data_IF_886972519785
#
_entry.id   IF_886972519785
#
_cell.length_a   1.000
_cell.length_b   1.000
_cell.length_c   1.000
_cell.angle_alpha   90.00
_cell.angle_beta   90.00
_cell.angle_gamma   90.00
#
_symmetry.space_group_name_H-M   'P 1'
#
loop_
_entity.id
_entity.type
_entity.pdbx_description
1 polymer ?
#
# COMPACT_ATOMS: atom_id res chain seq x y z
N UNK A 1 5.18 8.84 -3.36
CA UNK A 1 4.03 9.56 -3.02
C UNK A 1 2.63 9.10 -3.41
N UNK A 2 1.83 9.47 -2.33
CA UNK A 2 0.35 9.87 -2.87
C UNK A 2 -0.18 11.35 -3.26
N UNK A 3 -0.80 11.03 -4.18
CA UNK A 3 -1.25 12.10 -4.70
C UNK A 3 -2.69 12.40 -5.56
N UNK A 4 -3.20 13.56 -4.88
CA UNK A 4 -5.23 13.47 -5.03
C UNK A 4 -5.04 14.75 -5.82
N UNK A 5 -5.86 14.23 -6.84
CA UNK A 5 -5.59 15.05 -8.32
C UNK A 5 -7.38 15.26 -8.30
N UNK A 6 -7.59 16.62 -8.99
CA UNK A 6 -9.31 16.68 -9.54
C UNK A 6 -9.31 15.98 -10.38
N UNK A 7 -10.60 15.23 -10.85
CA UNK A 7 -10.94 14.34 -11.89
C UNK A 7 -11.53 15.21 -13.35
N UNK A 8 -11.32 16.53 -12.70
CA UNK A 8 -12.46 17.27 -13.71
C UNK A 8 -11.51 17.95 -14.56
N UNK A 9 -10.11 18.49 -14.02
CA UNK A 9 -8.99 19.21 -14.35
C UNK A 9 -7.49 18.60 -14.36
N UNK A 10 -7.71 17.40 -13.96
CA UNK A 10 -6.58 16.52 -13.21
C UNK A 10 -5.29 17.92 -12.67
N UNK A 11 -5.75 18.55 -11.83
CA UNK A 11 -4.86 19.68 -10.77
C UNK A 11 -5.03 18.75 -9.55
N UNK A 12 -3.70 18.80 -9.23
CA UNK A 12 -3.19 18.13 -7.98
C UNK A 12 -3.65 19.35 -6.68
N UNK A 13 -4.41 18.45 -6.44
CA UNK A 13 -5.14 19.08 -4.48
C UNK A 13 -3.94 19.04 -3.74
N UNK A 14 -3.41 17.65 -3.31
CA UNK A 14 -2.44 17.17 -2.34
C UNK A 14 -1.54 16.53 -2.69
N UNK A 15 -0.70 16.47 -2.04
CA UNK A 15 0.33 15.20 -2.35
C UNK A 15 1.45 14.70 -0.65
N UNK A 16 1.23 13.40 -0.13
CA UNK A 16 1.33 12.82 0.94
C UNK A 16 2.90 12.16 0.54
N UNK A 17 3.60 11.83 1.29
CA UNK A 17 4.94 11.33 1.18
C UNK A 17 4.84 9.97 1.61
N UNK A 18 4.92 8.88 0.88
CA UNK A 18 4.68 7.22 1.62
C UNK A 18 5.82 5.95 1.58
N UNK A 19 6.22 5.41 2.39
CA UNK A 19 6.98 4.50 1.79
C UNK A 19 7.26 3.60 0.49
N UNK A 20 8.54 3.11 0.18
CA UNK A 20 8.40 2.88 -1.21
C UNK A 20 7.62 1.82 -1.91
N UNK A 21 7.20 1.82 -2.81
CA UNK A 21 6.62 0.36 -3.36
C UNK A 21 5.37 0.49 -3.13
N UNK A 22 4.88 1.42 -3.54
CA UNK A 22 3.25 1.52 -3.52
C UNK A 22 2.38 0.59 -4.73
N UNK A 23 1.50 0.18 -4.64
CA UNK A 23 0.81 -1.29 -5.37
C UNK A 23 -0.91 -0.87 -5.01
N UNK A 24 -1.02 -1.02 -4.24
CA UNK A 24 -2.95 -1.20 -4.15
C UNK A 24 -2.87 0.22 -3.63
N UNK A 25 -4.19 0.36 -3.82
CA UNK A 25 -5.49 1.64 -3.08
C UNK A 25 -6.26 1.18 -3.39
N UNK A 26 -7.31 1.88 -1.69
CA UNK A 26 -8.11 1.21 -1.88
C UNK A 26 -9.21 2.61 -0.91
N UNK A 27 -10.14 3.29 -1.55
CA UNK A 27 -11.16 3.93 -0.54
C UNK A 27 -12.40 3.68 -0.74
N UNK A 28 -12.34 3.70 1.19
CA UNK A 28 -13.63 3.24 1.34
C UNK A 28 -14.66 4.70 1.41
N UNK A 29 -15.53 4.72 0.61
CA UNK A 29 -16.60 6.14 0.77
C UNK A 29 -16.89 6.57 1.79
N UNK A 30 -17.47 5.29 2.46
CA UNK A 30 -18.54 5.04 3.56
C UNK A 30 -17.33 6.07 4.95
N UNK A 31 -16.42 5.60 5.03
CA UNK A 31 -15.70 6.05 6.19
C UNK A 31 -14.84 7.20 5.98
N UNK A 32 -14.90 7.52 4.49
CA UNK A 32 -13.78 8.47 3.86
C UNK A 32 -12.59 8.32 4.31
N UNK A 33 -12.05 6.86 4.42
CA UNK A 33 -10.64 6.55 4.32
C UNK A 33 -10.01 5.86 3.24
N UNK A 34 -8.79 6.21 2.84
CA UNK A 34 -8.08 5.85 1.73
C UNK A 34 -6.88 4.71 2.65
N UNK A 35 -6.41 3.85 1.68
CA UNK A 35 -5.50 2.69 2.30
C UNK A 35 -4.80 2.37 1.32
N UNK A 36 -3.10 3.18 1.41
CA UNK A 36 -2.15 2.44 0.58
C UNK A 36 -0.82 1.41 0.54
N UNK A 37 -1.41 0.27 0.36
CA UNK A 37 -0.21 -0.27 0.27
C UNK A 37 1.45 -0.20 0.11
N UNK A 38 1.99 -0.66 0.70
CA UNK A 38 3.26 -0.48 0.29
C UNK A 38 4.48 -1.56 0.35
N UNK A 39 5.79 -2.06 -0.98
CA UNK A 39 6.24 -3.34 -0.68
C UNK A 39 7.39 -3.17 0.41
N UNK A 40 7.54 -2.33 0.95
CA UNK A 40 8.25 -1.95 2.13
C UNK A 40 7.41 -2.53 3.58
N UNK A 41 6.33 -2.81 3.49
CA UNK A 41 5.56 -3.37 4.54
C UNK A 41 4.83 -2.70 5.51
N UNK A 42 4.53 -1.20 4.89
CA UNK A 42 3.22 -0.58 5.47
C UNK A 42 2.27 -0.53 4.42
N UNK A 43 0.69 0.09 5.60
CA UNK A 43 -0.17 0.97 4.88
C UNK A 43 -0.29 1.88 5.16
N UNK A 44 -0.01 3.29 4.52
CA UNK A 44 -0.96 4.32 4.59
C UNK A 44 -2.31 4.26 5.07
N UNK A 45 -2.50 5.37 5.31
CA UNK A 45 -4.37 5.51 6.09
C UNK A 45 -4.35 7.15 5.92
N UNK A 46 -5.06 7.56 5.02
CA UNK A 46 -5.50 9.11 4.88
C UNK A 46 -7.12 9.14 5.10
N UNK A 47 -7.15 10.45 5.21
CA UNK A 47 -8.82 10.82 5.64
C UNK A 47 -9.51 11.50 4.34
N UNK A 48 -10.76 11.79 4.15
CA UNK A 48 -11.14 12.79 3.36
C UNK A 48 -11.80 13.51 4.36
N UNK A 49 -11.15 14.78 4.42
CA UNK A 49 -12.09 15.60 5.49
C UNK A 49 -13.02 16.45 4.60
N UNK A 50 -12.79 16.94 3.25
CA UNK A 50 -13.69 17.16 2.59
C UNK A 50 -12.71 17.06 0.81
N UNK A 51 -14.01 17.17 0.16
CA UNK A 51 -13.05 16.85 -1.61
C UNK A 51 -11.79 17.66 -1.81
N UNK A 52 -11.72 18.76 -1.32
CA UNK A 52 -10.36 19.46 -1.30
C UNK A 52 -9.87 19.45 -0.54
N UNK A 53 -9.66 18.61 1.17
CA UNK A 53 -8.83 18.67 1.75
C UNK A 53 -8.98 17.08 2.40
N UNK A 54 -7.41 16.60 2.48
CA UNK A 54 -7.03 15.03 3.21
C UNK A 54 -6.14 15.01 3.66
N UNK A 55 -6.47 14.45 5.05
CA UNK A 55 -5.50 14.42 6.14
C UNK A 55 -4.23 13.21 6.36
N UNK A 56 -3.70 12.92 6.73
CA UNK A 56 -2.50 11.55 7.51
C UNK A 56 -3.65 11.17 8.42
N UNK A 57 -4.29 9.75 8.36
CA UNK A 57 -5.53 9.29 9.92
C UNK A 57 -3.99 8.25 10.78
N UNK A 58 -2.80 7.45 9.96
CA UNK A 58 -2.15 6.77 10.24
C UNK A 58 -1.37 5.64 9.20
N UNK A 59 -0.93 5.14 9.57
CA UNK A 59 -0.27 3.78 8.88
C UNK A 59 -0.20 2.43 9.80
N UNK A 60 -0.02 1.46 9.45
CA UNK A 60 0.28 0.15 9.80
C UNK A 60 1.01 -0.38 9.59
N UNK A 61 2.05 -0.91 10.15
CA UNK A 61 3.23 -2.05 9.91
C UNK A 61 2.89 -3.36 9.56
N UNK A 62 3.35 -3.53 7.69
CA UNK A 62 3.05 -4.97 7.45
C UNK A 62 4.23 -5.86 7.17
N UNK A 63 4.19 -6.70 6.62
CA UNK A 63 5.67 -7.48 6.12
C UNK A 63 6.25 -7.13 4.78
N UNK A 64 7.74 -6.86 4.85
CA UNK A 64 8.50 -6.81 3.21
C UNK A 64 7.43 -7.82 2.46
N UNK A 65 7.10 -6.60 0.94
CA UNK A 65 6.40 -7.22 0.12
C UNK A 65 4.96 -7.53 0.24
N UNK A 66 4.18 -7.10 1.46
CA UNK A 66 2.73 -6.89 1.40
C UNK A 66 2.55 -5.70 0.94
N UNK A 67 2.27 -6.21 -0.12
CA UNK A 67 1.98 -5.00 -1.46
C UNK A 67 0.37 -4.90 -2.16
N UNK A 68 -0.04 -6.27 -2.26
CA UNK A 68 -1.55 -7.05 -2.59
C UNK A 68 -2.63 -6.67 -1.83
N UNK A 69 -3.17 -6.09 -2.01
CA UNK A 69 -4.24 -5.63 -0.89
C UNK A 69 -5.84 -5.77 -1.36
N UNK A 70 -6.87 -6.33 -0.58
CA UNK A 70 -7.95 -6.55 -0.24
C UNK A 70 -8.83 -6.01 0.54
N UNK A 71 -10.02 -4.90 0.40
CA UNK A 71 -10.70 -4.56 1.89
C UNK A 71 -11.65 -5.37 1.86
N UNK A 72 -11.85 -5.58 3.42
CA UNK A 72 -13.73 -5.87 3.32
C UNK A 72 -14.74 -4.36 3.98
N UNK A 73 -15.52 -4.00 3.33
CA UNK A 73 -16.07 -2.53 3.82
C UNK A 73 -17.29 -2.99 4.28
N UNK A 74 -17.35 -3.81 5.14
CA UNK A 74 -18.44 -4.27 5.71
C UNK A 74 -18.10 -4.27 7.08
N UNK A 75 -16.73 -4.76 7.63
CA UNK A 75 -15.93 -5.40 8.34
C UNK A 75 -14.74 -4.48 9.05
N UNK A 76 -14.07 -3.53 7.67
CA UNK A 76 -13.27 -2.29 7.81
C UNK A 76 -11.69 -3.18 7.76
N UNK A 77 -11.76 -4.10 7.48
CA UNK A 77 -10.65 -4.98 7.69
C UNK A 77 -10.09 -5.50 6.38
N UNK A 78 -8.63 -5.08 6.92
CA UNK A 78 -7.56 -4.81 5.34
C UNK A 78 -6.66 -6.49 5.15
N UNK A 79 -6.81 -6.96 3.85
CA UNK A 79 -5.95 -8.16 3.81
C UNK A 79 -4.80 -7.81 3.30
N UNK A 80 -3.72 -8.42 3.59
CA UNK A 80 -2.59 -8.15 2.48
C UNK A 80 -1.68 -9.70 2.06
N UNK A 81 -1.51 -9.44 1.42
CA UNK A 81 -0.23 -10.84 1.20
C UNK A 81 1.30 -10.97 0.88
N UNK A 82 2.09 -11.60 1.48
CA UNK A 82 3.55 -11.99 1.56
C UNK A 82 3.70 -13.10 1.42
N UNK A 83 5.15 -13.23 1.34
CA UNK A 83 5.92 -14.66 1.46
C UNK A 83 7.07 -14.32 1.87
N UNK A 84 7.97 -14.93 2.46
CA UNK A 84 9.35 -14.99 3.02
C UNK A 84 9.94 -14.72 1.84
N UNK A 85 11.64 -14.25 1.90
CA UNK A 85 11.77 -13.85 0.38
C UNK A 85 13.79 -14.69 0.86
N UNK A 86 13.92 -14.99 0.05
CA UNK A 86 15.27 -15.68 0.28
C UNK A 86 16.62 -14.29 -0.05
N UNK A 87 17.83 -14.08 -0.22
CA UNK A 87 18.61 -13.85 -0.83
C UNK A 87 18.42 -12.68 -1.90
N UNK A 88 18.50 -11.61 -1.97
CA UNK A 88 18.31 -10.89 -3.18
C UNK A 88 20.07 -11.36 -4.23
N UNK A 89 19.91 -12.02 -5.21
CA UNK A 89 20.94 -11.97 -6.53
C UNK A 89 21.91 -10.67 -6.56
N UNK A 90 22.99 -11.20 -6.59
CA UNK A 90 23.74 -10.36 -7.39
C UNK A 90 23.52 -9.19 -8.59
N UNK A 91 23.53 -7.94 -8.52
CA UNK A 91 23.48 -7.60 -10.14
C UNK A 91 24.12 -7.91 -10.95
N UNK A 92 23.38 -7.84 -12.35
CA UNK A 92 24.07 -8.13 -13.55
C UNK A 92 23.80 -7.24 -14.55
N UNK A 93 24.40 -7.37 -15.74
CA UNK A 93 24.36 -5.76 -16.63
C UNK A 93 23.00 -6.50 -17.45
N UNK A 94 22.15 -7.58 -17.44
CA UNK A 94 20.96 -7.96 -17.86
C UNK A 94 20.38 -7.42 -16.56
N UNK A 95 20.36 -7.88 -15.46
CA UNK A 95 19.25 -7.36 -14.60
C UNK A 95 20.01 -7.02 -13.26
N UNK A 96 19.90 -5.15 -13.46
CA UNK A 96 20.98 -4.33 -12.32
C UNK A 96 19.73 -4.56 -11.22
N UNK A 97 18.99 -4.40 -11.44
CA UNK A 97 18.19 -4.60 -9.89
C UNK A 97 17.36 -5.77 -9.60
N UNK A 98 18.01 -7.11 -9.68
CA UNK A 98 17.01 -8.11 -8.81
C UNK A 98 16.90 -8.60 -8.14
N UNK A 99 15.28 -8.82 -7.87
CA UNK A 99 14.58 -8.88 -6.74
C UNK A 99 14.72 -10.40 -6.08
N UNK A 100 14.85 -10.31 -5.23
CA UNK A 100 14.70 -11.79 -4.27
C UNK A 100 13.54 -12.99 -4.11
N UNK A 101 13.75 -14.06 -4.75
CA UNK A 101 12.56 -14.77 -5.25
C UNK A 101 11.53 -15.32 -3.48
N UNK A 102 10.57 -15.44 -3.72
CA UNK A 102 9.48 -15.90 -2.63
C UNK A 102 10.10 -17.39 -2.16
N UNK A 103 10.35 -17.94 -0.77
CA UNK A 103 10.57 -19.01 -0.54
C UNK A 103 9.38 -20.01 -0.42
N UNK A 104 9.63 -20.67 -1.55
CA UNK A 104 8.10 -21.68 -1.48
C UNK A 104 7.34 -22.32 -0.55
N UNK A 105 6.27 -22.30 -0.44
CA UNK A 105 5.75 -22.48 1.05
C UNK A 105 5.52 -21.65 2.49
N UNK A 106 5.83 -20.66 2.22
CA UNK A 106 5.89 -19.45 3.26
C UNK A 106 4.66 -18.00 2.68
N UNK A 107 3.84 -18.32 1.68
CA UNK A 107 2.78 -17.54 1.44
C UNK A 107 2.31 -17.66 2.49
N UNK A 108 1.40 -16.29 3.00
CA UNK A 108 0.73 -15.85 4.00
C UNK A 108 -0.23 -14.93 3.85
N UNK A 109 -1.07 -14.73 4.69
CA UNK A 109 -2.19 -13.51 4.55
C UNK A 109 -2.41 -12.92 5.89
N UNK A 110 -2.00 -11.87 5.68
CA UNK A 110 -2.24 -10.76 7.33
C UNK A 110 -3.37 -9.91 6.94
N UNK A 111 -4.10 -10.18 8.25
CA UNK A 111 -5.44 -9.43 8.17
C UNK A 111 -5.30 -8.19 9.10
N UNK A 112 -5.99 -6.83 9.22
CA UNK A 112 -5.58 -6.31 10.32
C UNK A 112 -6.97 -5.22 10.11
N UNK A 113 -7.81 -5.62 11.35
CA UNK A 113 -8.82 -5.03 11.59
C UNK A 113 -8.75 -3.23 12.48
N UNK A 114 -10.00 -2.86 12.52
CA UNK A 114 -9.73 -1.58 12.93
C UNK A 114 -9.45 -1.72 14.37
#
# INVERSE_FOLDING_TARGET
MMVVMNADDGKVIQSFPISGGADAEVYDQKRGLIFVSTREGWVHIFHEDSPDHYSEAGKVKTELGAKTMAYDSKTGRIFVDTAEFGKTPEPTKEHPHPRPAPIPGTFHVLVYAP
#
